data_IF_545601154531
#
_entry.id   IF_545601154531
#
_cell.length_a   1.000
_cell.length_b   1.000
_cell.length_c   1.000
_cell.angle_alpha   90.00
_cell.angle_beta   90.00
_cell.angle_gamma   90.00
#
_symmetry.space_group_name_H-M   'P 1'
#
loop_
_entity.id
_entity.type
_entity.pdbx_description
1 polymer ?
#
# COMPACT_ATOMS: atom_id res chain seq x y z
N UNK A 1 -43.10 7.84 -6.33
CA UNK A 1 -42.48 8.06 -5.49
C UNK A 1 -42.91 6.77 -4.11
N UNK A 2 -41.43 5.68 -3.75
CA UNK A 2 -41.97 5.12 -2.79
C UNK A 2 -41.79 5.51 -1.35
N UNK A 3 -43.10 5.71 -0.34
CA UNK A 3 -42.88 6.27 1.00
C UNK A 3 -41.90 5.91 1.57
N UNK A 4 -41.23 7.02 2.32
CA UNK A 4 -40.06 6.68 3.25
C UNK A 4 -40.48 6.30 4.61
N UNK A 5 -39.82 5.28 4.86
CA UNK A 5 -39.62 4.73 6.49
C UNK A 5 -40.02 3.39 6.83
N UNK A 6 -39.49 2.65 5.86
CA UNK A 6 -40.13 1.06 6.30
C UNK A 6 -38.70 0.35 6.95
N UNK A 7 -38.65 -0.18 8.42
CA UNK A 7 -37.19 -0.40 9.17
C UNK A 7 -36.73 -1.91 8.22
N UNK A 8 -35.37 -1.72 8.20
CA UNK A 8 -35.02 -2.85 7.51
C UNK A 8 -35.70 -4.41 8.02
N UNK A 9 -35.81 -5.34 7.03
CA UNK A 9 -36.83 -6.73 7.57
C UNK A 9 -35.77 -7.19 8.53
N UNK A 10 -36.82 -8.06 9.27
CA UNK A 10 -35.34 -9.03 9.83
C UNK A 10 -34.75 -9.98 9.43
N UNK A 11 -33.58 -10.04 9.98
CA UNK A 11 -32.55 -10.93 9.00
C UNK A 11 -33.22 -12.35 9.14
N UNK A 12 -33.34 -12.91 8.18
CA UNK A 12 -34.04 -14.41 8.27
C UNK A 12 -33.33 -15.30 9.00
N UNK A 13 -33.53 -16.21 10.07
CA UNK A 13 -32.41 -16.83 10.97
C UNK A 13 -31.96 -17.80 9.94
N UNK A 14 -32.05 -18.79 9.20
CA UNK A 14 -31.84 -19.60 8.39
C UNK A 14 -30.90 -19.06 7.06
N UNK A 15 -30.95 -17.78 6.90
CA UNK A 15 -29.95 -17.40 5.73
C UNK A 15 -28.59 -18.26 6.35
N UNK A 16 -27.47 -18.48 4.91
CA UNK A 16 -26.48 -18.80 5.19
C UNK A 16 -26.00 -17.48 5.31
N UNK A 17 -25.00 -17.32 6.82
CA UNK A 17 -24.44 -16.49 7.43
C UNK A 17 -23.48 -15.63 6.20
N UNK A 18 -23.02 -14.78 6.32
CA UNK A 18 -22.45 -14.31 5.03
C UNK A 18 -20.72 -14.93 5.90
N UNK A 19 -20.49 -15.33 4.65
CA UNK A 19 -19.31 -15.87 5.49
C UNK A 19 -18.44 -14.42 6.08
N UNK A 20 -17.68 -14.77 7.20
CA UNK A 20 -16.73 -13.44 7.95
C UNK A 20 -15.60 -13.05 7.04
N UNK A 21 -15.87 -11.81 7.15
CA UNK A 21 -15.18 -11.37 5.87
C UNK A 21 -13.49 -11.73 6.28
N UNK A 22 -12.49 -12.59 5.33
CA UNK A 22 -11.13 -12.94 6.05
C UNK A 22 -11.02 -11.62 6.53
N UNK A 23 -9.62 -11.85 7.65
CA UNK A 23 -9.48 -10.68 8.55
C UNK A 23 -8.23 -10.27 7.20
N UNK A 24 -8.85 -8.81 6.90
CA UNK A 24 -8.02 -7.79 6.12
C UNK A 24 -7.60 -6.75 6.88
N UNK A 25 -6.30 -6.06 6.37
CA UNK A 25 -5.53 -5.38 6.91
C UNK A 25 -5.37 -4.10 6.21
N UNK A 26 -5.70 -3.11 6.61
CA UNK A 26 -6.14 -1.76 6.02
C UNK A 26 -4.77 -1.14 6.60
N UNK A 27 -4.17 -0.38 5.10
CA UNK A 27 -3.13 0.37 4.73
C UNK A 27 -4.24 1.84 4.61
N UNK A 28 -4.31 2.73 5.35
CA UNK A 28 -4.81 3.85 5.44
C UNK A 28 -3.83 5.12 4.66
N UNK A 29 -2.93 5.38 4.66
CA UNK A 29 -1.67 6.03 4.45
C UNK A 29 -1.36 5.71 2.46
N UNK A 30 -1.57 4.42 2.23
CA UNK A 30 -1.67 3.80 0.81
C UNK A 30 -3.16 4.15 0.37
N UNK A 31 -4.20 4.26 1.07
CA UNK A 31 -5.53 4.00 0.95
C UNK A 31 -5.77 2.79 -0.16
N UNK A 32 -5.53 1.38 0.56
CA UNK A 32 -6.13 -0.04 0.64
C UNK A 32 -5.78 -0.89 1.52
N UNK A 33 -6.69 -2.03 1.47
CA UNK A 33 -6.77 -3.20 2.34
C UNK A 33 -6.36 -4.57 1.54
N UNK A 34 -5.59 -5.46 2.04
CA UNK A 34 -5.27 -6.90 1.54
C UNK A 34 -5.42 -7.65 2.54
N UNK A 35 -5.43 -8.99 2.06
CA UNK A 35 -5.19 -10.13 3.31
C UNK A 35 -3.80 -10.61 3.27
N UNK A 36 -3.69 -10.91 4.51
CA UNK A 36 -2.07 -11.51 5.04
C UNK A 36 -2.02 -12.82 4.84
N UNK A 37 -1.22 -13.15 3.92
CA UNK A 37 -0.79 -14.44 3.74
C UNK A 37 -0.49 -15.38 5.05
N UNK A 38 -0.42 -16.76 4.76
CA UNK A 38 -0.75 -17.35 6.39
C UNK A 38 1.07 -17.55 6.27
N UNK A 39 1.03 -17.44 8.06
CA UNK A 39 2.69 -17.39 8.26
C UNK A 39 2.95 -16.13 8.00
N UNK A 40 2.67 -15.08 7.64
CA UNK A 40 3.10 -14.09 7.70
C UNK A 40 2.53 -13.00 8.59
N UNK A 41 3.36 -12.03 9.49
CA UNK A 41 2.75 -10.58 9.92
C UNK A 41 3.33 -9.44 9.34
N UNK A 42 2.33 -7.91 9.56
CA UNK A 42 2.76 -7.06 9.19
C UNK A 42 3.81 -6.66 10.66
N UNK A 43 5.02 -6.09 10.23
CA UNK A 43 6.09 -5.64 10.48
C UNK A 43 5.46 -4.41 11.08
N UNK A 44 6.66 -3.54 12.52
CA UNK A 44 5.83 -2.48 12.44
C UNK A 44 6.58 -1.13 11.59
N UNK A 45 5.84 -0.94 10.57
CA UNK A 45 6.39 0.34 9.85
C UNK A 45 6.25 1.88 10.06
N UNK A 46 6.23 2.01 11.00
CA UNK A 46 6.59 3.65 11.87
C UNK A 46 7.82 4.37 10.64
N UNK A 47 8.89 3.33 10.04
CA UNK A 47 9.71 4.26 9.40
C UNK A 47 9.56 3.99 7.73
N UNK A 48 8.39 3.73 7.05
CA UNK A 48 7.98 3.68 5.82
C UNK A 48 6.77 5.02 5.51
N UNK A 49 7.54 5.88 5.53
CA UNK A 49 7.01 7.43 5.13
C UNK A 49 5.91 7.24 4.19
N UNK A 50 5.25 6.58 3.27
CA UNK A 50 4.84 6.78 2.03
C UNK A 50 3.49 5.58 2.06
N UNK A 51 2.89 5.15 3.19
CA UNK A 51 1.54 4.12 3.09
C UNK A 51 2.29 2.99 2.11
N UNK A 52 3.54 2.32 2.62
CA UNK A 52 4.31 1.03 1.93
C UNK A 52 3.79 0.45 3.81
N UNK A 53 3.74 -1.27 3.60
CA UNK A 53 3.60 -1.94 4.79
C UNK A 53 4.50 -3.33 4.27
N UNK A 54 5.41 -3.21 4.84
CA UNK A 54 6.45 -4.93 5.27
C UNK A 54 5.62 -5.66 5.79
N UNK A 55 5.86 -6.60 5.28
CA UNK A 55 5.45 -8.32 5.91
C UNK A 55 6.33 -9.17 6.04
N UNK A 56 6.72 -9.55 6.97
CA UNK A 56 7.79 -10.43 7.58
C UNK A 56 7.44 -11.71 8.16
N UNK A 57 7.90 -13.06 7.60
CA UNK A 57 7.14 -14.40 7.66
C UNK A 57 7.83 -14.41 9.62
N UNK A 58 6.62 -14.82 10.25
CA UNK A 58 6.45 -15.38 11.29
C UNK A 58 7.52 -16.47 11.81
N UNK A 59 8.33 -15.91 12.97
CA UNK A 59 9.52 -16.86 13.07
C UNK A 59 8.93 -18.13 13.92
N UNK A 60 9.67 -19.59 13.18
CA UNK A 60 9.34 -20.46 14.23
C UNK A 60 9.44 -20.63 15.56
N UNK A 61 8.40 -21.44 16.35
CA UNK A 61 8.42 -21.84 17.96
C UNK A 61 10.13 -21.97 17.73
N UNK A 62 10.92 -21.10 18.83
CA UNK A 62 12.05 -21.56 19.36
C UNK A 62 12.86 -20.24 18.87
N UNK A 63 12.60 -19.35 17.64
CA UNK A 63 13.46 -18.59 17.32
C UNK A 63 12.60 -16.89 17.59
N UNK A 64 13.59 -16.12 18.22
CA UNK A 64 12.27 -14.51 18.16
C UNK A 64 12.58 -13.91 17.26
N UNK A 65 13.55 -14.12 16.16
CA UNK A 65 13.80 -13.18 15.01
C UNK A 65 12.80 -13.88 13.83
N UNK A 66 12.45 -13.26 12.66
CA UNK A 66 11.99 -13.92 11.61
C UNK A 66 12.85 -13.50 10.69
N UNK A 67 13.11 -14.93 9.90
CA UNK A 67 13.82 -14.68 8.68
C UNK A 67 14.21 -13.52 7.71
N UNK A 68 15.88 -13.09 8.18
CA UNK A 68 16.04 -11.98 6.46
C UNK A 68 15.86 -12.14 5.14
N UNK A 69 16.09 -13.49 5.11
CA UNK A 69 16.01 -13.96 3.84
C UNK A 69 14.86 -13.84 2.56
N UNK A 70 13.78 -13.58 3.59
CA UNK A 70 12.54 -13.51 2.45
C UNK A 70 11.65 -11.85 3.78
N UNK A 71 11.01 -11.38 2.36
CA UNK A 71 10.30 -10.13 3.21
C UNK A 71 9.20 -9.63 2.04
N UNK A 72 8.27 -9.28 2.27
CA UNK A 72 6.91 -8.75 1.31
C UNK A 72 6.89 -7.19 1.62
N UNK A 73 7.17 -6.37 0.33
CA UNK A 73 6.63 -5.19 0.69
C UNK A 73 5.70 -4.94 -0.08
N UNK A 74 4.64 -4.26 0.40
CA UNK A 74 3.39 -3.59 -0.75
C UNK A 74 2.84 -2.14 -0.30
N UNK A 75 2.27 -1.51 -1.61
CA UNK A 75 2.60 -0.47 -1.58
C UNK A 75 1.66 0.49 -2.28
N UNK A 76 1.51 1.56 -2.31
CA UNK A 76 0.83 2.62 -3.51
C UNK A 76 2.04 2.72 -4.42
N UNK A 77 1.99 2.84 -5.98
CA UNK A 77 2.65 2.45 -7.13
C UNK A 77 2.93 4.26 -7.06
N UNK A 78 3.32 5.00 -6.42
CA UNK A 78 3.38 6.26 -6.99
C UNK A 78 4.05 6.50 -8.29
N UNK A 79 4.15 7.75 -9.06
CA UNK A 79 4.92 8.31 -10.37
C UNK A 79 6.09 8.33 -10.27
N UNK A 80 6.40 8.57 -8.67
CA UNK A 80 8.09 9.03 -8.30
C UNK A 80 9.06 7.16 -7.80
N UNK A 81 8.06 5.88 -8.24
CA UNK A 81 8.78 5.22 -8.54
C UNK A 81 8.90 4.55 -10.14
N UNK A 82 10.15 4.62 -10.98
CA UNK A 82 10.04 4.43 -12.51
C UNK A 82 9.22 3.87 -13.22
N UNK A 83 8.76 2.92 -11.99
CA UNK A 83 7.51 1.72 -12.43
C UNK A 83 6.23 2.40 -12.45
N UNK A 84 5.49 3.20 -11.94
CA UNK A 84 4.65 4.25 -11.71
C UNK A 84 4.32 5.22 -13.08
N UNK A 85 5.67 5.10 -13.82
CA UNK A 85 5.54 6.16 -14.80
C UNK A 85 4.87 5.24 -16.24
N UNK A 86 5.19 3.95 -16.25
CA UNK A 86 4.65 3.16 -17.02
C UNK A 86 3.11 2.86 -17.64
N UNK A 87 2.70 3.41 -18.64
CA UNK A 87 1.34 3.07 -19.19
C UNK A 87 0.82 1.32 -18.99
N UNK A 88 1.49 0.64 -18.86
CA UNK A 88 1.08 -0.95 -18.69
C UNK A 88 1.93 -1.27 -17.96
N UNK A 89 0.86 -2.19 -17.38
CA UNK A 89 1.08 -2.89 -15.74
C UNK A 89 2.09 -4.48 -15.99
N UNK A 90 2.05 -4.74 -17.27
CA UNK A 90 3.70 -5.57 -17.39
C UNK A 90 4.57 -5.42 -17.38
N UNK A 91 4.84 -3.98 -17.89
CA UNK A 91 5.86 -3.02 -18.03
C UNK A 91 6.47 -2.59 -16.61
N UNK A 92 5.62 -1.86 -15.90
CA UNK A 92 5.60 -1.71 -14.51
C UNK A 92 5.87 -2.92 -13.43
N UNK A 93 5.48 -3.87 -13.89
CA UNK A 93 5.80 -4.64 -12.73
C UNK A 93 7.29 -5.52 -13.55
N UNK A 94 7.71 -5.67 -14.71
CA UNK A 94 8.76 -5.88 -15.02
C UNK A 94 10.19 -4.91 -14.50
N UNK A 95 10.07 -3.61 -14.45
CA UNK A 95 10.74 -2.55 -14.01
C UNK A 95 10.37 -2.74 -12.89
N UNK A 96 9.81 -2.73 -11.93
CA UNK A 96 9.49 -2.51 -10.47
C UNK A 96 10.33 -3.76 -9.96
N UNK A 97 10.67 -5.11 -10.77
CA UNK A 97 11.14 -6.41 -10.27
C UNK A 97 12.18 -6.23 -10.49
N UNK A 98 12.93 -5.22 -12.00
CA UNK A 98 14.49 -5.02 -11.94
C UNK A 98 15.07 -4.10 -10.85
N UNK A 99 14.09 -3.00 -10.48
CA UNK A 99 15.04 -1.69 -9.80
C UNK A 99 14.88 -2.87 -8.85
N UNK A 100 13.58 -3.12 -8.08
CA UNK A 100 14.15 -3.95 -6.61
C UNK A 100 15.27 -4.89 -6.68
N UNK A 101 15.17 -5.94 -7.57
CA UNK A 101 15.97 -6.54 -7.47
C UNK A 101 17.31 -6.32 -7.29
N UNK A 102 17.97 -5.62 -8.37
CA UNK A 102 19.08 -4.38 -7.91
C UNK A 102 19.35 -3.68 -6.95
N UNK A 103 18.04 -3.14 -5.55
CA UNK A 103 18.19 -2.68 -4.56
C UNK A 103 18.76 -3.71 -3.81
N UNK A 104 17.49 -4.43 -3.80
CA UNK A 104 17.77 -6.07 -2.44
C UNK A 104 18.94 -7.19 -2.78
N UNK A 105 19.17 -7.11 -4.04
CA UNK A 105 20.25 -8.23 -4.51
C UNK A 105 21.36 -7.14 -5.22
N UNK A 106 22.14 -6.27 -4.98
CA UNK A 106 22.98 -5.44 -5.26
C UNK A 106 24.31 -6.37 -6.31
N UNK A 107 24.20 -7.88 -6.03
CA UNK A 107 25.46 -8.92 -6.29
C UNK A 107 24.96 -9.24 -7.56
N UNK A 108 26.54 -9.45 -8.06
CA UNK A 108 26.20 -9.84 -9.62
C UNK A 108 25.59 -11.18 -9.80
N UNK A 109 25.21 -11.29 -10.92
CA UNK A 109 24.17 -12.89 -10.77
C UNK A 109 23.68 -12.83 -12.12
N UNK A 110 23.06 -13.81 -12.67
CA UNK A 110 22.17 -14.50 -14.01
C UNK A 110 21.13 -14.45 -13.62
N UNK A 111 19.93 -13.55 -14.47
CA UNK A 111 18.42 -14.27 -14.33
C UNK A 111 18.05 -14.73 -14.95
N UNK A 112 17.26 -16.03 -14.10
CA UNK A 112 17.12 -17.58 -14.57
C UNK A 112 15.53 -17.56 -14.19
N UNK A 113 14.99 -18.34 -14.58
CA UNK A 113 13.39 -18.75 -14.43
C UNK A 113 12.68 -17.59 -14.48
N UNK A 114 12.51 -16.34 -15.71
CA UNK A 114 11.52 -15.31 -15.94
C UNK A 114 10.98 -16.12 -16.21
N UNK A 115 9.08 -15.19 -15.68
CA UNK A 115 7.82 -15.78 -15.83
C UNK A 115 7.01 -14.28 -15.53
N UNK A 116 6.03 -14.20 -15.91
CA UNK A 116 5.09 -13.35 -16.46
C UNK A 116 3.45 -13.73 -15.72
N UNK A 117 3.09 -13.61 -14.90
CA UNK A 117 1.88 -13.89 -14.47
C UNK A 117 1.02 -12.49 -14.82
N UNK A 118 -0.62 -12.94 -15.19
CA UNK A 118 -1.58 -11.66 -15.16
C UNK A 118 -1.88 -12.07 -13.94
N UNK A 119 -2.62 -10.66 -13.53
CA UNK A 119 -3.42 -10.17 -11.99
C UNK A 119 -5.04 -9.98 -12.81
N UNK A 120 -5.84 -10.62 -11.94
CA UNK A 120 -6.96 -9.57 -11.96
C UNK A 120 -7.44 -9.80 -10.15
N UNK A 121 -7.81 -8.22 -9.60
CA UNK A 121 -8.01 -8.08 -8.66
C UNK A 121 -9.11 -7.59 -8.28
N UNK A 122 -10.69 -8.21 -8.43
CA UNK A 122 -12.21 -7.93 -8.76
C UNK A 122 -12.24 -7.04 -10.34
N UNK A 123 -11.26 -7.27 -11.42
CA UNK A 123 -11.67 -6.67 -12.43
C UNK A 123 -10.80 -5.24 -12.30
N UNK A 124 -9.78 -5.33 -11.47
CA UNK A 124 -8.33 -4.45 -11.90
C UNK A 124 -7.68 -5.73 -12.22
N UNK A 125 -7.38 -5.09 -13.61
CA UNK A 125 -6.35 -5.89 -14.34
C UNK A 125 -4.87 -5.25 -13.58
N UNK A 126 -4.09 -6.23 -13.77
CA UNK A 126 -2.89 -6.44 -13.24
C UNK A 126 -2.11 -7.40 -14.11
N UNK A 127 -0.53 -7.36 -13.69
CA UNK A 127 0.68 -8.35 -14.19
C UNK A 127 1.50 -8.31 -12.90
N UNK A 128 2.11 -9.68 -13.00
CA UNK A 128 3.14 -9.51 -11.93
C UNK A 128 4.56 -10.76 -13.15
N UNK A 129 5.57 -10.10 -12.55
CA UNK A 129 7.20 -10.47 -13.02
C UNK A 129 7.97 -11.37 -11.65
N UNK A 130 8.52 -12.46 -12.24
CA UNK A 130 9.20 -13.36 -11.41
C UNK A 130 10.67 -13.45 -12.29
N UNK A 131 11.48 -13.41 -11.60
CA UNK A 131 12.30 -14.48 -11.60
C UNK A 131 13.63 -14.57 -10.69
N UNK A 132 14.59 -15.55 -10.79
CA UNK A 132 15.81 -15.86 -9.47
C UNK A 132 16.84 -15.22 -10.37
N UNK A 133 17.75 -14.99 -9.32
CA UNK A 133 19.28 -14.56 -9.24
C UNK A 133 19.75 -15.78 -8.96
N UNK A 134 20.56 -16.31 -9.94
CA UNK A 134 21.90 -17.39 -9.93
C UNK A 134 22.86 -16.63 -9.35
N UNK A 135 23.58 -16.31 -8.03
CA UNK A 135 25.21 -15.20 -8.01
C UNK A 135 26.08 -15.96 -8.31
N UNK A 136 27.03 -15.62 -8.65
CA UNK A 136 27.95 -16.11 -8.56
C UNK A 136 28.96 -16.32 -7.99
N UNK A 137 28.55 -16.05 -6.65
CA UNK A 137 28.86 -16.69 -5.62
C UNK A 137 28.57 -17.64 -5.39
N UNK A 138 28.98 -19.09 -5.14
CA UNK A 138 28.27 -20.33 -5.25
C UNK A 138 27.97 -20.29 -3.91
N UNK A 139 28.36 -19.61 -2.98
CA UNK A 139 27.79 -19.50 -1.69
C UNK A 139 26.93 -18.63 -0.78
N UNK A 140 26.35 -18.51 -1.83
CA UNK A 140 24.74 -17.66 -1.89
C UNK A 140 23.64 -18.52 -2.43
N UNK A 141 22.87 -18.47 -1.47
CA UNK A 141 21.68 -19.14 -2.00
C UNK A 141 20.77 -18.34 -3.24
N UNK A 142 20.39 -19.16 -4.16
CA UNK A 142 19.70 -18.16 -5.28
C UNK A 142 18.68 -17.44 -4.67
N UNK A 143 18.72 -16.16 -5.38
CA UNK A 143 17.74 -15.01 -5.13
C UNK A 143 16.45 -15.19 -6.19
N UNK A 144 15.75 -14.89 -5.61
CA UNK A 144 14.02 -14.94 -5.65
C UNK A 144 13.24 -13.93 -5.77
N UNK A 145 12.74 -12.80 -6.78
CA UNK A 145 11.98 -11.79 -6.69
C UNK A 145 10.31 -11.97 -7.45
N UNK A 146 9.37 -11.50 -6.61
CA UNK A 146 8.23 -11.89 -7.73
C UNK A 146 7.55 -10.67 -7.13
N UNK A 147 7.32 -9.08 -8.69
CA UNK A 147 6.91 -8.09 -8.88
C UNK A 147 5.34 -7.63 -8.84
N UNK A 148 4.36 -7.77 -8.27
CA UNK A 148 3.37 -7.57 -9.01
C UNK A 148 2.52 -6.23 -8.90
N UNK A 149 1.93 -5.78 -10.03
CA UNK A 149 1.31 -4.23 -9.95
C UNK A 149 0.01 -4.97 -10.43
N UNK A 150 -1.43 -3.96 -9.39
CA UNK A 150 -1.97 -4.04 -10.07
C UNK A 150 -3.17 -2.46 -9.90
N UNK A 151 -3.88 -2.48 -10.72
CA UNK A 151 -5.05 -1.49 -11.05
C UNK A 151 -5.11 -0.69 -11.99
N UNK A 152 -5.71 0.19 -12.23
CA UNK A 152 -5.57 1.38 -13.36
C UNK A 152 -4.97 1.64 -13.32
N UNK A 153 -4.58 1.80 -15.19
CA UNK A 153 -2.87 3.12 -15.47
C UNK A 153 -3.61 4.39 -15.51
N UNK A 154 -3.06 5.29 -14.59
CA UNK A 154 -3.13 6.66 -14.68
C UNK A 154 -2.66 6.68 -16.51
N UNK A 155 -3.87 7.49 -17.38
CA UNK A 155 -3.26 8.05 -18.50
C UNK A 155 -2.60 8.84 -18.78
N UNK A 156 -1.81 9.05 -20.13
CA UNK A 156 -1.08 9.43 -20.53
C UNK A 156 -1.39 11.02 -20.87
N UNK A 157 -0.86 12.20 -20.02
CA UNK A 157 -0.87 13.20 -20.07
C UNK A 157 -1.88 13.68 -19.21
N UNK A 158 -2.38 13.16 -18.03
CA UNK A 158 -3.27 13.44 -16.68
C UNK A 158 -2.17 14.56 -15.76
N UNK A 159 -2.70 15.59 -15.46
CA UNK A 159 -1.76 16.73 -14.66
C UNK A 159 -1.35 16.09 -13.29
N UNK A 160 -0.04 16.28 -12.72
CA UNK A 160 0.79 15.45 -11.99
C UNK A 160 -0.71 15.93 -10.43
N UNK A 161 -1.36 16.87 -10.16
CA UNK A 161 -2.26 17.32 -9.03
C UNK A 161 -3.69 16.58 -9.39
N UNK A 162 -3.63 15.91 -10.37
CA UNK A 162 -4.85 15.12 -10.81
C UNK A 162 -5.26 13.12 -11.20
N UNK A 163 -3.67 13.18 -11.01
CA UNK A 163 -3.07 11.86 -10.78
C UNK A 163 -3.22 10.68 -9.49
N UNK A 164 -4.37 10.38 -9.44
CA UNK A 164 -4.56 9.74 -7.90
C UNK A 164 -4.23 8.08 -8.87
N UNK A 165 -3.00 7.47 -9.00
CA UNK A 165 -3.07 6.66 -9.15
C UNK A 165 -3.36 5.12 -8.40
N UNK A 166 -4.37 4.71 -8.62
CA UNK A 166 -5.53 4.00 -8.40
C UNK A 166 -4.37 2.18 -8.55
N UNK A 167 -3.07 2.71 -8.32
CA UNK A 167 -2.15 1.47 -8.53
C UNK A 167 -1.06 0.78 -6.92
N UNK A 168 -1.55 -0.43 -7.07
CA UNK A 168 -0.86 -0.80 -5.70
C UNK A 168 0.29 -1.95 -6.23
N UNK A 169 1.38 -1.87 -5.74
CA UNK A 169 2.10 -3.24 -6.21
C UNK A 169 2.44 -3.97 -4.84
N UNK A 170 3.14 -5.25 -4.75
CA UNK A 170 3.38 -6.28 -4.32
C UNK A 170 5.10 -6.62 -4.73
N UNK A 171 6.02 -6.73 -3.83
CA UNK A 171 7.48 -7.16 -4.21
C UNK A 171 7.57 -8.20 -2.76
N UNK A 172 7.63 -9.49 -3.64
CA UNK A 172 7.73 -10.62 -2.80
C UNK A 172 9.69 -11.01 -2.71
N UNK A 173 10.00 -10.72 -1.82
CA UNK A 173 11.44 -11.24 -2.15
C UNK A 173 11.66 -12.67 -1.13
N UNK A 174 12.73 -13.71 -1.91
CA UNK A 174 12.95 -14.97 -1.28
C UNK A 174 14.31 -15.50 -1.53
N UNK A 175 14.31 -16.55 -1.29
CA UNK A 175 16.11 -17.04 -1.00
C UNK A 175 15.56 -18.61 -1.76
N UNK A 176 16.75 -19.40 -2.16
CA UNK A 176 16.21 -20.93 -2.19
C UNK A 176 15.81 -21.52 -0.70
N UNK A 177 16.01 -20.93 0.53
CA UNK A 177 16.13 -21.02 1.79
C UNK A 177 14.60 -20.98 2.11
N UNK A 178 13.82 -19.62 2.02
CA UNK A 178 12.75 -19.38 1.71
C UNK A 178 12.36 -18.88 0.23
N UNK A 179 11.79 -19.63 -0.75
CA UNK A 179 11.60 -19.71 -1.93
C UNK A 179 10.18 -18.88 -1.83
N UNK A 180 9.90 -18.17 -3.02
CA UNK A 180 8.71 -17.37 -3.43
C UNK A 180 7.56 -18.48 -3.61
N UNK A 181 6.55 -18.27 -2.67
CA UNK A 181 5.29 -18.59 -2.82
C UNK A 181 4.30 -17.99 -4.30
N UNK A 182 4.76 -18.28 -5.42
CA UNK A 182 4.03 -17.90 -6.30
C UNK A 182 2.60 -17.55 -6.83
N UNK A 183 1.48 -18.59 -5.66
CA UNK A 183 0.23 -18.76 -5.56
C UNK A 183 -0.27 -18.22 -4.80
N UNK A 184 0.82 -17.88 -3.58
CA UNK A 184 0.07 -16.85 -2.42
C UNK A 184 1.14 -15.43 -2.72
N UNK A 185 1.56 -15.33 -3.74
CA UNK A 185 1.78 -13.84 -4.31
C UNK A 185 0.35 -13.89 -4.99
N UNK A 186 0.39 -14.18 -5.94
CA UNK A 186 -0.52 -14.07 -6.75
C UNK A 186 -2.14 -13.52 -5.72
N UNK A 187 -2.39 -14.48 -5.01
CA UNK A 187 -3.49 -14.45 -4.36
C UNK A 187 -3.47 -13.41 -3.27
N UNK A 188 -2.04 -12.75 -2.65
CA UNK A 188 -1.90 -11.71 -1.94
C UNK A 188 -2.37 -10.15 -2.68
N UNK A 189 -1.55 -10.55 -4.30
CA UNK A 189 -1.57 -8.69 -4.91
C UNK A 189 -3.09 -8.92 -5.40
N UNK A 190 -4.08 -10.08 -5.75
CA UNK A 190 -5.25 -10.33 -6.17
C UNK A 190 -6.23 -9.73 -5.38
N UNK A 191 -5.40 -10.00 -3.51
CA UNK A 191 -6.21 -9.57 -2.39
C UNK A 191 -6.32 -8.30 -2.26
N UNK A 192 -5.74 -7.23 -3.19
CA UNK A 192 -6.12 -5.82 -2.88
C UNK A 192 -7.05 -5.08 -3.36
N UNK A 193 -7.63 -4.24 -2.30
CA UNK A 193 -8.73 -3.49 -2.72
C UNK A 193 -8.46 -2.14 -2.48
N UNK A 194 -8.99 -1.02 -2.88
CA UNK A 194 -9.01 0.01 -2.21
C UNK A 194 -9.47 0.63 -0.82
N UNK A 195 -9.28 1.38 -0.44
CA UNK A 195 -9.66 1.56 0.84
C UNK A 195 -9.62 3.15 1.55
N UNK A 196 -10.52 3.62 2.20
CA UNK A 196 -10.55 4.90 2.72
C UNK A 196 -11.21 4.71 3.96
N UNK A 197 -10.54 5.20 5.12
CA UNK A 197 -10.76 5.18 6.37
C UNK A 197 -12.59 6.10 6.40
N UNK A 198 -13.21 5.47 6.99
CA UNK A 198 -14.46 5.95 8.22
C UNK A 198 -14.51 7.35 8.23
N UNK A 199 -15.36 8.15 7.69
CA UNK A 199 -15.55 9.47 8.41
C UNK A 199 -15.50 9.38 10.24
N UNK A 200 -14.43 10.08 10.24
CA UNK A 200 -14.43 10.12 12.01
C UNK A 200 -15.53 10.57 12.54
N UNK A 201 -16.18 10.01 13.67
CA UNK A 201 -17.84 10.32 14.51
C UNK A 201 -17.32 12.13 14.57
N UNK A 202 -18.77 12.81 14.42
CA UNK A 202 -18.81 14.19 15.01
C UNK A 202 -18.10 14.09 16.15
N UNK A 203 -17.78 15.05 16.65
CA UNK A 203 -16.66 15.59 17.84
C UNK A 203 -18.15 15.19 18.69
N UNK A 204 -18.22 14.86 20.00
CA UNK A 204 -19.62 15.16 20.64
C UNK A 204 -19.72 16.17 20.91
N UNK A 205 -20.19 17.54 20.73
CA UNK A 205 -20.78 18.51 21.34
C UNK A 205 -20.36 19.01 22.93
N UNK A 206 -21.16 17.96 23.76
CA UNK A 206 -21.02 17.31 25.22
C UNK A 206 -19.69 16.51 25.48
N UNK A 207 -19.11 16.30 24.97
CA UNK A 207 -17.24 15.82 25.57
C UNK A 207 -16.70 16.64 26.59
N UNK A 208 -15.98 16.68 27.64
CA UNK A 208 -15.02 17.56 28.60
C UNK A 208 -14.08 17.77 27.35
N UNK A 209 -14.43 18.75 26.88
CA UNK A 209 -13.41 19.80 26.44
C UNK A 209 -12.15 19.68 27.39
N UNK A 210 -11.08 18.93 26.38
CA UNK A 210 -9.79 18.79 27.15
C UNK A 210 -9.06 20.04 27.57
N UNK A 211 -8.83 20.38 28.65
CA UNK A 211 -8.46 21.61 29.82
C UNK A 211 -7.13 21.59 29.20
N UNK A 212 -6.77 22.71 27.95
CA UNK A 212 -5.22 22.75 27.54
C UNK A 212 -4.36 22.92 28.45
N UNK A 213 -3.43 21.81 28.24
CA UNK A 213 -2.29 21.44 28.99
C UNK A 213 -1.56 22.66 28.90
N UNK A 214 -1.40 23.77 30.36
CA UNK A 214 -0.56 24.79 30.17
C UNK A 214 1.00 24.55 30.53
N UNK A 215 1.52 23.18 30.16
CA UNK A 215 2.76 22.94 29.80
C UNK A 215 3.24 22.47 28.07
N UNK A 216 2.21 22.29 27.70
CA UNK A 216 2.22 22.34 26.27
C UNK A 216 3.68 23.08 25.02
N UNK A 217 4.40 22.54 24.60
CA UNK A 217 4.81 23.62 23.65
C UNK A 217 4.29 23.84 22.85
N UNK A 218 4.73 24.91 22.47
CA UNK A 218 3.86 26.01 21.34
C UNK A 218 3.50 25.34 19.72
N UNK A 219 2.46 25.20 19.61
CA UNK A 219 2.07 24.67 18.11
C UNK A 219 3.14 25.43 17.49
N UNK A 220 3.30 24.09 16.21
CA UNK A 220 4.02 25.27 15.25
C UNK A 220 3.14 25.54 13.90
N UNK A 221 2.95 27.08 13.45
CA UNK A 221 1.68 27.29 12.68
C UNK A 221 1.46 26.13 11.33
N UNK A 222 0.61 25.73 11.18
CA UNK A 222 0.18 25.52 10.08
C UNK A 222 -0.22 26.02 9.33
N UNK A 223 0.15 26.44 8.39
CA UNK A 223 -0.13 27.66 7.37
C UNK A 223 -1.59 27.08 6.19
N UNK A 224 -2.48 27.55 5.94
CA UNK A 224 -3.88 27.11 5.07
C UNK A 224 -5.12 27.59 5.66
N UNK A 225 -5.82 29.26 5.64
CA UNK A 225 -6.76 29.29 5.44
C UNK A 225 -6.86 30.50 4.64
N UNK A 226 -7.99 30.77 3.31
CA UNK A 226 -7.51 32.38 3.25
C UNK A 226 -8.45 33.10 3.64
N UNK A 227 -7.94 34.55 4.32
CA UNK A 227 -8.44 35.62 4.71
C UNK A 227 -8.97 36.29 3.36
N UNK A 228 -10.55 36.76 3.23
CA UNK A 228 -11.15 37.64 2.32
C UNK A 228 -10.58 39.09 2.91
N UNK A 229 -10.21 39.63 2.24
CA UNK A 229 -9.63 41.32 2.76
C UNK A 229 -10.81 42.08 2.56
N UNK A 230 -11.37 42.29 3.65
CA UNK A 230 -11.84 44.05 4.04
C UNK A 230 -11.45 44.42 5.22
N UNK A 231 -11.54 45.36 5.09
CA UNK A 231 -10.67 46.98 6.42
C UNK A 231 -9.48 46.66 6.28
N UNK A 232 -8.85 47.55 5.42
CA UNK A 232 -7.61 48.15 5.33
C UNK A 232 -7.64 49.27 6.30
N UNK A 233 -7.08 49.85 7.33
CA UNK A 233 -6.51 50.55 7.89
C UNK A 233 -5.38 52.01 7.49
N UNK A 234 -5.73 52.86 7.66
CA UNK A 234 -5.45 54.22 6.76
C UNK A 234 -3.72 54.71 6.90
N UNK A 235 -2.82 54.29 6.73
CA UNK A 235 -1.42 54.07 6.97
C UNK A 235 -0.65 53.71 5.86
N UNK A 236 -0.66 53.47 4.98
CA UNK A 236 -0.09 53.23 3.56
C UNK A 236 -0.50 53.51 2.29
N UNK A 237 -0.30 54.39 2.05
CA UNK A 237 -0.17 55.08 0.52
C UNK A 237 0.61 55.68 0.66
N UNK A 238 2.07 55.19 -0.79
CA UNK A 238 3.09 55.63 -1.01
C UNK A 238 2.82 56.75 -1.74
N UNK A 239 3.69 58.15 -1.46
CA UNK A 239 3.87 59.20 -1.99
C UNK A 239 3.87 59.57 -3.59
N UNK A 240 3.02 60.26 -4.19
CA UNK A 240 2.71 60.83 -5.83
C UNK A 240 4.23 60.71 -6.08
#
# INVERSE_FOLDING_TARGET
MPPPGQPPAPADPNAPAEPAPEPRENNAAGGFSYVVPGGWQVSDATQLSYGQALLTKIPPPGSQQPPNDTSILLGRLDLKLFAGAEPDNTKAANRLASDMGEFFMPYPGTRINQETVPLNAEGMQGSAAYYEVEFTDENRPNGQIWAGVVGSPTPPGTPRGQRAPERWFVVWLGSENNPVDKAAAVALAESIRPWEPPPAPPADPAGPQAQPDPDAPPARPGVGVPVPVTDAPPEMMPPA
#
